data_IF_381897912145
#
_entry.id   IF_381897912145
#
_cell.length_a   1.000
_cell.length_b   1.000
_cell.length_c   1.000
_cell.angle_alpha   90.00
_cell.angle_beta   90.00
_cell.angle_gamma   90.00
#
_symmetry.space_group_name_H-M   'P 1'
#
loop_
_entity.id
_entity.type
_entity.pdbx_description
1 polymer ?
#
# COMPACT_ATOMS: atom_id res chain seq x y z
N UNK A 1 -5.31 10.94 6.03
CA UNK A 1 -5.18 10.17 6.70
C UNK A 1 -6.16 8.52 6.37
N UNK A 2 -6.66 7.95 5.06
CA UNK A 2 -7.41 6.91 4.65
C UNK A 2 -6.56 5.53 4.24
N UNK A 3 -4.87 5.78 4.19
CA UNK A 3 -4.13 5.16 3.59
C UNK A 3 -3.80 4.03 4.99
N UNK A 4 -3.61 4.73 5.86
CA UNK A 4 -3.04 4.20 7.19
C UNK A 4 -5.04 3.39 8.15
N UNK A 5 -5.80 3.80 7.59
CA UNK A 5 -6.94 3.19 8.42
C UNK A 5 -6.90 1.70 7.50
N UNK A 6 -7.28 1.86 6.13
CA UNK A 6 -6.67 1.03 5.22
C UNK A 6 -5.87 -0.32 6.10
N UNK A 7 -4.69 -0.08 6.24
CA UNK A 7 -3.56 -0.91 6.02
C UNK A 7 -3.67 -1.69 7.56
N UNK A 8 -4.34 -1.22 8.81
CA UNK A 8 -5.19 -1.24 9.58
C UNK A 8 -5.76 -2.13 9.74
N UNK A 9 -7.08 -2.24 8.73
CA UNK A 9 -7.96 -2.76 8.75
C UNK A 9 -7.64 -4.05 8.09
N UNK A 10 -7.06 -4.14 6.93
CA UNK A 10 -6.19 -5.28 6.27
C UNK A 10 -4.73 -6.28 7.11
N UNK A 11 -4.26 -5.15 8.13
CA UNK A 11 -3.76 -6.01 9.06
C UNK A 11 -4.49 -7.01 9.65
N UNK A 12 -5.65 -6.27 10.31
CA UNK A 12 -7.14 -7.23 11.68
C UNK A 12 -7.62 -8.10 10.82
N UNK A 13 -7.77 -7.82 9.38
CA UNK A 13 -8.78 -8.93 8.49
C UNK A 13 -7.51 -10.20 8.29
N UNK A 14 -6.47 -10.10 8.67
CA UNK A 14 -5.47 -11.11 8.23
C UNK A 14 -4.92 -11.78 9.86
N UNK A 15 -5.02 -10.67 11.22
CA UNK A 15 -4.34 -11.28 12.23
C UNK A 15 -3.34 -11.32 11.94
N UNK A 16 -2.10 -10.12 11.09
CA UNK A 16 -1.30 -9.93 10.96
C UNK A 16 -0.62 -8.81 12.18
N UNK A 17 0.35 -7.98 12.04
CA UNK A 17 0.69 -6.79 12.18
C UNK A 17 0.94 -5.83 10.73
N UNK A 18 0.33 -4.49 11.21
CA UNK A 18 0.79 -3.57 10.06
C UNK A 18 1.54 -3.29 8.70
N UNK A 19 2.74 -3.31 9.61
CA UNK A 19 4.21 -3.59 8.99
C UNK A 19 4.12 -4.61 8.44
N UNK A 20 3.54 -5.60 8.36
CA UNK A 20 3.43 -6.95 7.49
C UNK A 20 2.73 -6.90 6.09
N UNK A 21 2.01 -5.83 6.28
CA UNK A 21 1.03 -5.47 4.99
C UNK A 21 1.87 -3.95 4.14
N UNK A 22 2.34 -3.50 4.62
CA UNK A 22 3.07 -2.51 4.39
C UNK A 22 3.94 -1.49 5.54
N UNK A 23 5.24 -1.56 5.69
CA UNK A 23 5.91 -0.50 6.28
C UNK A 23 5.71 0.79 6.63
N UNK A 24 6.14 1.55 7.20
CA UNK A 24 5.37 2.82 7.00
C UNK A 24 6.69 3.91 6.63
N UNK A 25 7.90 3.17 6.76
CA UNK A 25 8.49 3.81 5.23
C UNK A 25 8.16 3.48 3.39
N UNK A 26 7.51 2.52 3.42
CA UNK A 26 6.71 2.45 2.46
C UNK A 26 5.62 3.21 2.45
N UNK A 27 4.67 3.19 3.25
CA UNK A 27 3.49 4.28 3.35
C UNK A 27 3.67 5.18 3.42
N UNK A 28 5.15 6.10 3.44
CA UNK A 28 5.42 7.35 3.13
C UNK A 28 5.32 7.65 1.83
N UNK A 29 6.28 6.65 1.38
CA UNK A 29 6.89 6.42 0.11
C UNK A 29 5.85 6.81 -0.78
N UNK A 30 5.29 5.74 -0.86
CA UNK A 30 3.38 6.09 -1.64
C UNK A 30 2.62 6.91 -1.73
N UNK A 31 2.76 8.04 -0.57
CA UNK A 31 2.27 8.74 -0.46
C UNK A 31 2.65 9.92 -0.97
N UNK A 32 4.00 10.27 -1.24
CA UNK A 32 5.23 11.13 -1.74
C UNK A 32 5.02 10.74 -3.47
N UNK A 33 4.80 9.61 -3.82
CA UNK A 33 5.53 9.21 -5.42
C UNK A 33 4.32 9.41 -6.01
N UNK A 34 2.65 8.41 -4.96
CA UNK A 34 1.55 8.92 -5.49
C UNK A 34 1.30 7.64 -6.54
N UNK A 35 2.18 6.85 -6.71
CA UNK A 35 2.33 5.74 -8.17
C UNK A 35 0.39 5.71 -8.55
N UNK A 36 0.45 5.79 -10.33
CA UNK A 36 -0.24 5.14 -11.15
C UNK A 36 -0.18 4.28 -11.65
N UNK A 37 0.88 3.58 -12.11
CA UNK A 37 0.88 2.03 -12.18
C UNK A 37 1.62 1.31 -11.67
N UNK A 38 1.28 -0.05 -12.06
CA UNK A 38 1.64 -1.51 -11.20
C UNK A 38 3.52 -1.37 -11.29
N UNK A 39 4.25 -0.38 -12.47
CA UNK A 39 5.38 -0.47 -12.69
C UNK A 39 5.80 0.66 -11.67
N UNK A 40 5.18 1.41 -11.01
CA UNK A 40 5.64 2.51 -10.26
C UNK A 40 5.23 1.98 -9.06
N UNK A 41 4.64 1.24 -8.40
CA UNK A 41 3.94 0.98 -7.48
C UNK A 41 5.38 -0.32 -7.25
N UNK A 42 5.71 -0.82 -8.11
CA UNK A 42 7.02 -2.17 -7.74
C UNK A 42 8.23 -1.13 -7.55
N UNK A 43 8.50 0.60 -8.07
CA UNK A 43 9.81 1.08 -7.71
C UNK A 43 9.38 1.67 -6.34
N UNK A 44 8.50 1.86 -5.63
CA UNK A 44 8.34 1.97 -4.13
C UNK A 44 9.38 1.06 -3.30
N UNK A 45 10.43 1.48 -2.70
CA UNK A 45 10.77 0.50 -1.19
C UNK A 45 9.88 -0.36 -0.59
N UNK A 46 10.40 -1.81 -0.34
CA UNK A 46 9.44 -2.49 0.19
C UNK A 46 8.39 -3.20 -0.67
N UNK A 47 7.94 -2.64 -1.44
CA UNK A 47 6.88 -2.68 -2.05
C UNK A 47 7.23 -3.94 -3.19
N UNK A 48 7.23 -5.35 -3.21
CA UNK A 48 6.95 -6.39 -3.95
C UNK A 48 5.94 -6.75 -4.70
N UNK A 49 6.10 -7.66 -5.92
CA UNK A 49 5.09 -8.05 -6.76
C UNK A 49 3.97 -8.79 -6.48
N UNK A 50 4.05 -9.34 -5.11
CA UNK A 50 3.08 -10.20 -4.86
C UNK A 50 2.24 -9.23 -4.28
N UNK A 51 2.79 -8.16 -3.17
CA UNK A 51 1.81 -6.80 -2.85
C UNK A 51 0.88 -6.21 -4.12
N UNK A 52 1.79 -5.86 -4.98
CA UNK A 52 1.02 -5.00 -6.10
C UNK A 52 0.02 -6.02 -6.48
N UNK A 53 0.27 -7.65 -6.98
CA UNK A 53 -1.21 -8.28 -7.35
C UNK A 53 -2.05 -8.03 -6.32
N UNK A 54 -2.05 -8.30 -5.40
CA UNK A 54 -3.09 -8.53 -4.14
C UNK A 54 -3.40 -7.51 -4.00
N UNK A 55 -2.62 -6.61 -3.54
CA UNK A 55 -3.32 -4.99 -3.00
C UNK A 55 -3.18 -3.52 -4.07
N UNK A 56 -2.49 -3.50 -5.46
CA UNK A 56 -2.05 -2.18 -5.91
C UNK A 56 -3.67 -2.27 -6.10
N UNK A 57 -4.58 -2.84 -6.48
CA UNK A 57 -5.92 -1.93 -7.43
C UNK A 57 -7.08 -1.61 -5.90
N UNK A 58 -6.14 -1.80 -5.09
CA UNK A 58 -7.01 -1.62 -3.70
C UNK A 58 -5.88 -0.10 -3.24
N UNK A 59 -4.97 0.09 -3.49
CA UNK A 59 -3.86 1.07 -3.04
C UNK A 59 -4.01 2.30 -4.15
N UNK A 60 -4.44 1.64 -5.23
CA UNK A 60 -4.42 3.04 -6.29
C UNK A 60 -5.84 3.36 -6.09
N UNK A 61 -6.92 2.91 -5.88
CA UNK A 61 -8.40 3.41 -5.17
C UNK A 61 -8.32 4.19 -4.08
N UNK A 62 -6.99 4.03 -2.95
CA UNK A 62 -7.14 5.03 -2.25
C UNK A 62 -6.43 6.07 -2.41
N UNK A 63 -5.31 6.09 -3.13
CA UNK A 63 -4.45 6.95 -3.81
C UNK A 63 -4.97 8.27 -4.57
N UNK A 64 -6.04 7.72 -5.40
CA UNK A 64 -6.54 8.36 -6.87
C UNK A 64 -8.32 8.62 -6.92
N UNK A 65 -8.90 7.60 -5.87
CA UNK A 65 -10.05 7.38 -5.56
C UNK A 65 -10.39 8.47 -4.37
N UNK A 66 -10.78 9.89 -5.16
CA UNK A 66 -11.37 10.93 -4.00
C UNK A 66 -12.75 10.91 -4.25
#
# INVERSE_FOLDING_TARGET
>A
MRTLEWRREEARKRGLPAFRILTDRSLDALLDSRPASAQELLAVPGVGLAFVEKYGAAVFRLLHGG
#
